data_IF_448582591504
#
_entry.id   IF_448582591504
#
_cell.length_a   1.000
_cell.length_b   1.000
_cell.length_c   1.000
_cell.angle_alpha   90.00
_cell.angle_beta   90.00
_cell.angle_gamma   90.00
#
_symmetry.space_group_name_H-M   'P 1'
#
loop_
_entity.id
_entity.type
_entity.pdbx_description
1 polymer ?
#
# COMPACT_ATOMS: atom_id res chain seq x y z
N UNK A 1 -15.04 -0.39 15.27
CA UNK A 1 -14.29 -0.98 15.64
C UNK A 1 -13.14 0.02 15.30
N UNK A 2 -13.34 1.29 14.16
CA UNK A 2 -12.48 2.34 14.03
C UNK A 2 -12.58 3.36 15.08
N UNK A 3 -14.00 3.69 15.62
CA UNK A 3 -14.04 5.11 16.72
C UNK A 3 -13.18 4.49 17.98
N UNK A 4 -12.86 3.22 18.21
CA UNK A 4 -11.57 2.96 19.32
C UNK A 4 -10.94 3.22 18.95
N UNK A 5 -10.43 3.09 18.10
CA UNK A 5 -9.12 3.15 17.79
C UNK A 5 -7.95 4.05 17.85
N UNK A 6 -9.29 5.07 16.84
CA UNK A 6 -9.31 6.86 16.94
C UNK A 6 -9.05 7.51 18.73
N UNK A 7 -9.97 7.01 19.29
CA UNK A 7 -9.76 7.36 21.18
C UNK A 7 -8.13 7.42 21.63
N UNK A 8 -8.03 5.36 21.27
CA UNK A 8 -6.91 4.86 22.20
C UNK A 8 -5.66 6.24 21.23
N UNK A 9 -5.53 6.35 20.43
CA UNK A 9 -4.50 7.21 19.88
C UNK A 9 -4.58 8.51 20.17
N UNK A 10 -5.89 9.39 20.09
CA UNK A 10 -5.87 9.93 21.06
C UNK A 10 -5.48 10.40 22.40
N UNK A 11 -5.72 9.46 23.20
CA UNK A 11 -5.43 9.48 24.69
C UNK A 11 -3.95 9.04 24.57
N UNK A 12 -3.05 8.25 23.90
CA UNK A 12 -1.71 7.98 23.78
C UNK A 12 -0.97 9.61 23.14
N UNK A 13 -1.42 10.42 22.68
CA UNK A 13 -1.02 11.11 22.13
C UNK A 13 -0.66 12.43 23.32
N UNK A 14 -1.93 12.39 23.76
CA UNK A 14 -2.07 13.22 25.00
C UNK A 14 -1.19 12.95 26.18
N UNK A 15 -1.13 12.14 26.35
CA UNK A 15 -0.02 11.11 27.68
C UNK A 15 1.15 11.07 27.18
N UNK A 16 1.97 11.10 25.76
CA UNK A 16 3.15 12.01 25.08
C UNK A 16 3.35 13.09 25.47
N UNK A 17 2.25 14.15 24.87
CA UNK A 17 2.32 15.58 24.92
C UNK A 17 2.74 16.42 26.51
N UNK A 18 2.04 15.14 27.63
CA UNK A 18 2.55 15.48 29.03
C UNK A 18 3.34 15.08 29.48
N UNK A 19 3.63 14.22 29.19
CA UNK A 19 5.69 14.09 29.69
C UNK A 19 6.39 14.32 28.90
N UNK A 20 6.28 14.95 27.85
CA UNK A 20 7.69 16.04 26.76
C UNK A 20 7.10 16.93 27.54
N UNK A 21 5.96 17.86 28.23
CA UNK A 21 5.85 18.61 28.94
C UNK A 21 6.59 19.00 30.25
N UNK A 22 6.41 17.74 31.15
CA UNK A 22 6.90 17.35 32.51
C UNK A 22 8.02 17.56 32.98
N UNK A 23 9.26 16.89 31.18
CA UNK A 23 10.21 16.58 31.11
C UNK A 23 11.21 18.11 31.00
N UNK A 24 10.58 18.81 29.75
CA UNK A 24 10.80 20.16 29.53
C UNK A 24 10.86 21.28 30.36
N UNK A 25 9.67 20.76 31.43
CA UNK A 25 9.68 22.20 32.65
C UNK A 25 10.57 21.38 33.47
N UNK A 26 11.44 20.75 33.93
CA UNK A 26 12.35 19.79 34.61
C UNK A 26 13.31 19.92 34.53
N UNK A 27 13.51 20.12 33.27
CA UNK A 27 14.99 20.16 32.50
C UNK A 27 15.00 22.46 32.28
N UNK A 28 14.01 22.82 32.11
CA UNK A 28 14.41 24.53 31.78
C UNK A 28 14.68 25.12 33.48
N UNK A 29 13.92 24.15 34.58
CA UNK A 29 14.17 24.23 35.95
C UNK A 29 15.96 24.27 36.69
N UNK A 30 15.91 23.20 35.75
CA UNK A 30 17.53 22.46 36.68
C UNK A 30 18.44 23.21 35.13
N UNK A 31 18.03 23.87 34.40
CA UNK A 31 19.14 25.02 33.63
C UNK A 31 19.56 26.69 34.35
N UNK A 32 18.30 26.40 35.22
CA UNK A 32 17.60 28.15 35.52
C UNK A 32 18.16 28.06 36.77
N UNK A 33 18.19 26.81 37.67
CA UNK A 33 18.46 27.46 38.80
C UNK A 33 19.83 26.17 38.94
N UNK A 34 20.62 25.94 38.33
CA UNK A 34 21.72 25.10 38.42
C UNK A 34 21.24 23.37 39.53
N UNK A 35 20.19 23.52 39.33
CA UNK A 35 20.00 22.31 40.09
C UNK A 35 19.25 20.90 39.62
N UNK A 36 19.99 20.04 39.34
CA UNK A 36 18.90 18.96 38.32
C UNK A 36 18.55 18.10 39.55
N UNK A 37 17.91 18.60 40.86
CA UNK A 37 16.92 18.06 41.31
C UNK A 37 15.51 17.72 41.16
N UNK A 38 14.83 18.14 40.47
CA UNK A 38 13.81 17.95 40.18
C UNK A 38 13.39 17.14 38.58
N UNK A 39 14.75 17.35 37.77
CA UNK A 39 15.13 16.30 36.68
C UNK A 39 15.32 14.68 37.40
N UNK A 40 16.42 14.93 38.40
CA UNK A 40 16.65 13.42 38.69
C UNK A 40 15.36 12.72 39.71
N UNK A 41 14.26 13.47 40.30
CA UNK A 41 13.33 12.96 40.78
C UNK A 41 12.37 12.50 40.11
N UNK A 42 12.18 13.38 39.23
CA UNK A 42 11.13 12.55 37.76
C UNK A 42 11.78 11.92 36.70
N UNK A 43 13.00 11.56 36.32
CA UNK A 43 13.59 10.52 35.48
C UNK A 43 14.06 9.14 36.65
N UNK A 44 14.63 9.57 37.40
CA UNK A 44 15.44 8.42 38.13
C UNK A 44 14.06 7.76 39.34
N UNK A 45 13.71 8.72 40.09
CA UNK A 45 12.82 8.91 41.14
C UNK A 45 11.47 8.14 41.16
N UNK A 46 11.19 8.02 39.39
CA UNK A 46 9.65 7.88 38.51
C UNK A 46 8.49 8.93 39.38
N UNK A 47 9.17 10.34 40.02
CA UNK A 47 7.86 11.49 40.42
C UNK A 47 7.36 11.74 38.83
N UNK A 48 6.47 11.14 38.38
CA UNK A 48 6.21 11.42 36.98
C UNK A 48 4.98 12.91 36.59
N UNK A 49 4.72 13.27 37.93
CA UNK A 49 3.53 14.26 37.98
C UNK A 49 4.39 15.26 38.94
N UNK A 50 5.39 14.87 39.63
CA UNK A 50 6.45 16.23 40.46
C UNK A 50 6.69 17.63 39.54
N UNK A 51 6.95 17.72 38.31
CA UNK A 51 6.81 18.91 37.75
C UNK A 51 5.98 19.63 37.69
N UNK A 52 4.75 19.08 36.82
CA UNK A 52 3.51 19.84 37.30
C UNK A 52 3.09 20.58 38.19
N UNK A 53 3.68 19.22 39.74
CA UNK A 53 2.88 20.31 40.81
C UNK A 53 4.03 21.05 41.29
N UNK A 54 5.11 21.23 41.11
CA UNK A 54 5.86 22.46 41.26
C UNK A 54 5.21 23.38 40.83
N UNK A 55 5.28 23.23 39.43
CA UNK A 55 4.67 24.49 38.56
C UNK A 55 3.41 24.71 39.58
N UNK A 56 2.57 24.14 39.65
CA UNK A 56 0.90 24.60 40.06
C UNK A 56 1.52 25.09 41.77
N UNK A 57 1.71 25.08 42.25
CA UNK A 57 2.62 24.86 43.76
C UNK A 57 3.68 26.02 44.05
N UNK A 58 3.93 26.86 42.70
CA UNK A 58 5.16 27.88 42.50
C UNK A 58 4.10 28.81 41.63
N UNK A 59 3.27 28.44 40.97
CA UNK A 59 2.14 29.57 40.11
C UNK A 59 2.67 30.88 40.35
N UNK A 60 2.73 31.42 41.66
CA UNK A 60 2.31 33.45 42.41
C UNK A 60 3.80 33.58 42.27
N UNK A 61 4.83 32.52 41.99
CA UNK A 61 6.13 33.16 41.14
C UNK A 61 6.44 33.86 39.85
N UNK A 62 7.17 34.67 39.75
CA UNK A 62 7.03 35.60 38.40
C UNK A 62 7.81 34.63 37.29
N UNK A 63 8.41 33.33 37.68
CA UNK A 63 9.13 33.10 37.38
C UNK A 63 8.96 31.70 36.26
N UNK A 64 7.93 31.08 37.29
CA UNK A 64 7.70 29.52 36.96
C UNK A 64 6.52 29.99 36.02
N UNK A 65 5.82 30.59 35.35
CA UNK A 65 4.47 30.90 34.92
C UNK A 65 5.44 30.92 33.44
N UNK A 66 6.36 31.47 33.43
CA UNK A 66 7.58 31.72 32.49
C UNK A 66 7.98 30.46 31.67
N UNK A 67 8.43 29.71 32.51
CA UNK A 67 9.43 28.50 32.14
C UNK A 67 8.34 27.52 32.28
N UNK A 68 7.10 27.37 32.45
CA UNK A 68 5.90 26.36 32.29
C UNK A 68 5.48 26.85 30.98
N UNK A 69 5.36 27.74 30.01
CA UNK A 69 5.34 28.31 29.15
C UNK A 69 6.16 27.91 27.86
N UNK A 70 7.80 27.90 28.35
CA UNK A 70 8.62 27.67 27.30
C UNK A 70 8.74 26.13 27.35
N UNK A 71 7.99 25.36 28.35
CA UNK A 71 8.05 23.87 28.44
C UNK A 71 7.10 23.49 27.62
N UNK A 72 6.39 24.32 27.14
CA UNK A 72 5.22 24.04 25.83
C UNK A 72 6.05 23.66 24.56
N UNK A 73 6.89 24.78 24.71
CA UNK A 73 7.57 24.98 23.24
C UNK A 73 8.55 23.50 23.22
N UNK A 74 9.74 23.50 24.36
CA UNK A 74 10.73 22.57 24.49
C UNK A 74 9.80 21.08 24.35
N UNK A 75 8.42 20.68 24.67
CA UNK A 75 8.02 19.65 24.50
C UNK A 75 7.12 19.68 23.66
N UNK A 76 7.37 20.48 22.74
CA UNK A 76 6.38 20.13 21.33
C UNK A 76 7.58 20.10 20.65
N UNK A 77 8.42 20.64 20.46
CA UNK A 77 9.74 19.94 19.77
C UNK A 77 10.61 19.02 20.06
N UNK A 78 10.47 18.26 21.33
CA UNK A 78 11.14 16.88 21.43
C UNK A 78 10.16 16.09 20.92
N UNK A 79 8.76 16.28 20.99
CA UNK A 79 7.83 15.26 20.67
C UNK A 79 8.03 15.33 19.11
N UNK A 80 8.18 16.17 18.78
CA UNK A 80 8.35 16.59 17.09
C UNK A 80 9.74 15.67 16.48
N UNK A 81 10.90 15.76 17.44
CA UNK A 81 11.82 15.02 17.27
C UNK A 81 12.03 13.25 17.42
N UNK A 82 11.59 13.22 18.21
CA UNK A 82 11.07 11.52 18.36
C UNK A 82 10.41 11.12 17.13
N UNK A 83 8.98 11.92 17.18
CA UNK A 83 8.12 11.10 16.14
C UNK A 83 8.65 10.95 14.63
N UNK A 84 9.73 12.14 14.26
CA UNK A 84 10.40 12.13 13.28
C UNK A 84 11.28 10.60 12.84
N UNK A 85 12.09 10.93 14.06
CA UNK A 85 12.72 9.65 14.33
C UNK A 85 12.62 8.51 14.50
N UNK A 86 11.75 8.25 14.96
CA UNK A 86 10.68 6.80 14.75
C UNK A 86 9.81 7.00 13.21
N UNK A 87 9.71 8.08 12.60
CA UNK A 87 9.38 7.56 11.06
C UNK A 87 10.21 6.99 10.63
N UNK A 88 11.64 7.33 10.89
CA UNK A 88 12.83 7.08 10.08
C UNK A 88 13.10 5.75 10.13
N UNK A 89 13.31 5.35 11.27
CA UNK A 89 13.30 4.05 11.95
C UNK A 89 12.92 3.29 11.38
N UNK A 90 11.27 3.30 11.32
CA UNK A 90 10.52 2.75 10.71
C UNK A 90 10.33 2.38 9.53
N UNK A 91 10.67 3.55 8.51
CA UNK A 91 10.72 3.29 7.19
C UNK A 91 11.88 2.21 6.89
N UNK A 92 12.69 2.68 7.77
CA UNK A 92 14.05 1.54 7.57
C UNK A 92 14.53 0.21 7.33
N UNK A 93 13.63 -0.20 8.08
CA UNK A 93 12.83 -1.39 8.53
C UNK A 93 11.69 -2.02 7.51
N UNK A 94 11.19 -1.55 6.56
CA UNK A 94 10.65 -1.74 5.89
C UNK A 94 11.10 -2.20 4.09
N UNK A 95 11.51 -3.41 4.29
CA UNK A 95 11.23 -4.18 3.13
C UNK A 95 12.62 -4.25 2.12
N UNK A 96 13.04 -4.97 1.98
CA UNK A 96 13.95 -5.32 1.10
C UNK A 96 13.68 -4.59 -0.29
N UNK A 97 14.51 -3.55 -0.90
CA UNK A 97 14.61 -3.26 -2.09
C UNK A 97 13.57 -4.28 -3.16
N UNK A 98 12.05 -4.17 -3.83
CA UNK A 98 11.99 -4.94 -4.99
C UNK A 98 13.24 -4.95 -6.23
N UNK A 99 13.53 -6.33 -6.55
CA UNK A 99 14.32 -6.82 -7.62
C UNK A 99 14.24 -5.68 -8.90
N UNK A 100 15.06 -5.07 -8.96
CA UNK A 100 15.18 -4.12 -10.28
C UNK A 100 15.22 -5.13 -11.63
N UNK A 101 13.83 -5.56 -12.07
CA UNK A 101 13.42 -6.35 -13.15
C UNK A 101 12.96 -7.78 -12.88
N UNK A 102 12.42 -8.08 -11.32
CA UNK A 102 11.64 -8.99 -11.20
C UNK A 102 9.87 -8.83 -11.98
N UNK A 103 9.52 -10.41 -12.14
CA UNK A 103 8.29 -10.12 -12.85
C UNK A 103 7.36 -10.16 -11.71
N UNK A 104 6.12 -9.21 -12.11
CA UNK A 104 5.17 -9.54 -11.09
C UNK A 104 3.49 -9.01 -11.76
N UNK A 105 2.59 -9.22 -11.40
CA UNK A 105 1.20 -8.92 -11.98
C UNK A 105 0.89 -8.32 -12.33
N UNK A 106 0.42 -8.32 -13.82
CA UNK A 106 0.52 -6.86 -14.65
C UNK A 106 -1.09 -5.70 -13.96
N UNK A 107 -1.01 -4.57 -14.03
CA UNK A 107 -1.68 -3.62 -13.83
C UNK A 107 -2.02 -3.32 -14.92
N UNK A 108 -3.70 -2.56 -15.09
CA UNK A 108 -4.15 -1.90 -16.35
C UNK A 108 -3.07 -1.45 -16.87
N UNK A 109 -2.40 -0.51 -16.04
CA UNK A 109 -1.39 0.38 -16.90
C UNK A 109 -0.49 -0.19 -17.89
N UNK A 110 0.05 -2.02 -17.44
CA UNK A 110 1.01 -2.58 -18.05
C UNK A 110 0.53 -2.86 -19.23
N UNK A 111 -1.04 -3.30 -19.14
CA UNK A 111 -1.59 -4.26 -20.27
C UNK A 111 -1.62 -3.01 -21.37
N UNK A 112 -2.31 -1.66 -21.55
CA UNK A 112 -2.12 -0.82 -22.21
C UNK A 112 -0.72 -0.51 -22.66
N UNK A 113 0.16 -0.42 -21.87
CA UNK A 113 1.95 0.30 -22.36
C UNK A 113 1.45 -1.29 -23.21
N UNK A 114 1.11 -2.59 -23.31
CA UNK A 114 2.01 -3.47 -23.66
C UNK A 114 0.45 -3.75 -25.33
N UNK A 115 -0.27 -2.61 -25.31
CA UNK A 115 -1.40 -2.48 -26.66
C UNK A 115 -1.67 -3.95 -26.51
N UNK A 116 -2.78 -4.56 -25.23
CA UNK A 116 -3.13 -5.32 -24.93
C UNK A 116 -4.75 -4.96 -24.82
N UNK A 117 -5.13 -3.32 -24.75
CA UNK A 117 -6.59 -3.40 -24.69
C UNK A 117 -7.07 -2.64 -25.66
N UNK A 118 -6.70 -2.73 -26.66
CA UNK A 118 -6.80 -1.81 -27.96
C UNK A 118 -6.97 -2.59 -29.76
N UNK A 119 -6.91 -4.40 -29.08
CA UNK A 119 -7.12 -5.37 -29.97
C UNK A 119 -8.80 -4.84 -30.77
N UNK A 120 -8.93 -5.58 -31.79
CA UNK A 120 -9.99 -6.20 -32.13
C UNK A 120 -10.77 -7.07 -31.72
N UNK A 121 -11.82 -7.33 -31.57
CA UNK A 121 -12.57 -8.61 -32.16
C UNK A 121 -12.64 -9.45 -33.38
N UNK A 122 -11.86 -10.54 -33.68
CA UNK A 122 -11.96 -11.21 -34.97
C UNK A 122 -11.03 -11.43 -35.69
N UNK A 123 -9.98 -9.73 -35.62
CA UNK A 123 -8.19 -9.35 -35.94
C UNK A 123 -7.70 -9.44 -34.72
N UNK A 124 -7.73 -10.29 -33.81
CA UNK A 124 -6.78 -10.23 -32.21
C UNK A 124 -7.16 -11.16 -31.92
N UNK A 125 -6.05 -11.89 -31.22
CA UNK A 125 -6.52 -13.37 -30.14
C UNK A 125 -7.19 -12.74 -28.87
N UNK A 126 -7.94 -13.03 -28.56
CA UNK A 126 -8.56 -13.10 -26.93
C UNK A 126 -8.03 -13.92 -26.47
N UNK A 127 -7.19 -13.18 -25.23
CA UNK A 127 -6.54 -13.73 -24.04
C UNK A 127 -7.52 -13.86 -22.76
N UNK A 128 -8.32 -13.13 -22.85
CA UNK A 128 -9.39 -12.93 -21.50
C UNK A 128 -9.63 -11.87 -20.89
N UNK A 129 -10.07 -11.38 -19.32
CA UNK A 129 -10.73 -10.10 -19.49
C UNK A 129 -10.04 -9.73 -18.27
N UNK A 130 -10.19 -8.30 -17.88
CA UNK A 130 -9.46 -7.64 -16.25
C UNK A 130 -10.10 -6.49 -16.51
N UNK A 131 -10.64 -6.02 -15.39
CA UNK A 131 -11.67 -5.15 -15.11
C UNK A 131 -12.66 -4.90 -15.87
N UNK A 132 -13.51 -5.99 -16.31
CA UNK A 132 -14.50 -6.02 -17.37
C UNK A 132 -13.73 -5.51 -18.74
N UNK A 133 -12.34 -5.03 -19.23
CA UNK A 133 -12.07 -5.03 -20.32
C UNK A 133 -11.49 -6.15 -20.89
N UNK A 134 -11.68 -6.67 -22.45
CA UNK A 134 -11.28 -7.80 -22.84
C UNK A 134 -9.73 -7.29 -23.28
N UNK A 135 -8.60 -8.70 -22.77
CA UNK A 135 -7.75 -8.48 -23.25
C UNK A 135 -7.20 -8.86 -24.44
N UNK A 136 -6.35 -8.60 -25.24
CA UNK A 136 -6.19 -9.18 -26.58
C UNK A 136 -4.70 -9.00 -27.28
N UNK A 137 -4.70 -9.56 -28.23
CA UNK A 137 -3.13 -9.95 -28.59
C UNK A 137 -3.11 -9.63 -30.03
N UNK A 138 -2.98 -8.47 -30.71
CA UNK A 138 -3.03 -8.29 -31.86
C UNK A 138 -1.45 -8.31 -32.82
N UNK A 139 -0.26 -8.98 -32.12
CA UNK A 139 0.83 -8.68 -32.60
C UNK A 139 1.25 -10.01 -33.74
N UNK A 140 2.17 -10.37 -34.07
CA UNK A 140 2.83 -11.29 -35.05
C UNK A 140 3.12 -12.64 -34.07
N UNK A 141 3.54 -12.59 -32.52
CA UNK A 141 4.13 -14.02 -32.06
C UNK A 141 3.26 -14.93 -31.54
N UNK A 142 3.74 -16.00 -31.61
CA UNK A 142 3.04 -17.12 -31.08
C UNK A 142 2.99 -17.36 -29.80
N UNK A 143 1.43 -18.58 -29.27
CA UNK A 143 0.86 -18.44 -28.01
C UNK A 143 1.28 -19.52 -27.95
N UNK A 144 1.82 -19.76 -26.92
CA UNK A 144 1.45 -20.58 -25.78
C UNK A 144 0.57 -21.33 -24.87
N UNK A 145 -0.02 -21.96 -24.74
CA UNK A 145 -1.28 -22.31 -24.44
C UNK A 145 -0.94 -23.53 -22.96
N UNK A 146 -0.46 -23.43 -22.07
CA UNK A 146 -0.52 -24.40 -21.04
C UNK A 146 -1.64 -24.69 -20.10
N UNK A 147 -2.09 -25.71 -20.44
CA UNK A 147 -2.78 -26.05 -18.54
C UNK A 147 -3.27 -27.93 -19.08
N UNK A 148 -3.75 -29.10 -17.74
CA UNK A 148 -3.95 -30.05 -17.56
C UNK A 148 -5.13 -30.60 -18.38
N UNK A 149 -5.17 -31.63 -18.23
CA UNK A 149 -6.44 -32.02 -19.18
C UNK A 149 -8.22 -31.93 -18.43
N UNK A 150 -8.88 -30.88 -18.90
CA UNK A 150 -10.21 -30.44 -18.71
C UNK A 150 -10.23 -29.34 -18.09
N UNK A 151 -8.96 -28.31 -18.08
CA UNK A 151 -8.89 -27.22 -17.48
C UNK A 151 -9.18 -25.85 -18.43
N UNK A 152 -10.27 -26.87 -19.23
CA UNK A 152 -10.68 -25.56 -20.48
C UNK A 152 -10.53 -24.79 -21.27
N UNK A 153 -9.07 -25.23 -21.94
CA UNK A 153 -8.09 -24.71 -23.01
C UNK A 153 -9.03 -24.61 -24.03
N UNK A 154 -9.60 -25.20 -24.35
CA UNK A 154 -10.82 -25.69 -25.82
C UNK A 154 -11.68 -25.25 -25.70
N UNK A 155 -12.75 -24.91 -24.33
CA UNK A 155 -13.92 -23.99 -24.63
C UNK A 155 -13.27 -22.55 -23.92
N UNK A 156 -12.44 -22.77 -23.42
CA UNK A 156 -12.16 -20.80 -22.72
C UNK A 156 -11.13 -20.15 -23.83
N UNK A 157 -10.24 -21.08 -24.27
CA UNK A 157 -9.32 -20.49 -25.24
C UNK A 157 -9.65 -20.48 -26.83
N UNK A 158 -9.33 -21.91 -26.87
CA UNK A 158 -9.52 -21.79 -28.49
C UNK A 158 -11.25 -22.05 -29.19
N UNK A 159 -11.85 -22.17 -29.03
CA UNK A 159 -13.09 -22.25 -29.43
C UNK A 159 -13.56 -20.50 -29.14
N UNK A 160 -13.30 -19.80 -28.58
CA UNK A 160 -13.90 -18.64 -28.84
C UNK A 160 -12.96 -18.04 -29.95
N UNK A 161 -11.65 -17.76 -29.55
CA UNK A 161 -10.87 -17.36 -30.79
C UNK A 161 -11.22 -17.63 -32.05
N UNK A 162 -11.82 -19.31 -32.63
CA UNK A 162 -11.88 -20.09 -33.78
C UNK A 162 -13.17 -19.85 -34.26
N UNK A 163 -14.12 -19.22 -33.13
CA UNK A 163 -15.20 -18.88 -33.69
C UNK A 163 -15.37 -17.30 -34.34
N UNK A 164 -14.66 -16.74 -33.70
CA UNK A 164 -14.68 -14.77 -33.69
C UNK A 164 -13.97 -14.18 -34.99
N UNK A 165 -12.66 -15.36 -35.30
CA UNK A 165 -11.32 -15.41 -35.90
C UNK A 165 -11.70 -14.79 -37.19
N UNK A 166 -11.46 -13.85 -38.43
CA UNK A 166 -12.18 -13.53 -39.47
C UNK A 166 -11.01 -13.88 -40.59
N UNK A 167 -9.36 -14.31 -40.25
CA UNK A 167 -9.03 -14.72 -41.30
C UNK A 167 -8.51 -16.49 -41.61
N UNK A 168 -8.08 -16.79 -42.34
CA UNK A 168 -7.72 -18.91 -42.57
C UNK A 168 -7.25 -18.90 -40.82
N UNK A 169 -8.03 -20.06 -40.56
CA UNK A 169 -7.65 -20.90 -39.78
C UNK A 169 -6.94 -22.48 -39.89
N UNK A 170 -5.94 -22.90 -39.64
CA UNK A 170 -5.91 -24.33 -39.90
C UNK A 170 -5.52 -24.93 -38.43
N UNK A 171 -6.73 -25.70 -38.09
CA UNK A 171 -6.29 -26.81 -36.61
C UNK A 171 -6.60 -27.75 -37.28
N UNK A 172 -5.20 -29.05 -36.30
CA UNK A 172 -5.24 -30.23 -35.70
C UNK A 172 -6.77 -30.61 -34.61
N UNK A 173 -7.41 -31.60 -35.46
CA UNK A 173 -8.55 -31.85 -34.60
C UNK A 173 -9.00 -32.97 -34.77
N UNK A 174 -8.03 -33.92 -34.22
CA UNK A 174 -7.71 -35.57 -33.93
C UNK A 174 -9.52 -35.71 -33.61
N UNK A 175 -10.38 -35.11 -32.79
CA UNK A 175 -11.32 -35.51 -32.34
C UNK A 175 -12.59 -34.79 -32.89
N UNK A 176 -12.57 -34.37 -33.92
CA UNK A 176 -13.47 -33.39 -34.79
C UNK A 176 -14.52 -32.30 -33.53
N UNK A 177 -14.20 -32.32 -32.58
CA UNK A 177 -15.01 -31.34 -31.68
C UNK A 177 -14.89 -29.93 -31.51
N UNK A 178 -13.76 -29.44 -32.50
CA UNK A 178 -13.67 -27.85 -33.18
C UNK A 178 -14.24 -27.69 -34.25
N UNK A 179 -14.32 -28.62 -35.18
CA UNK A 179 -14.92 -28.89 -36.62
C UNK A 179 -16.45 -28.98 -36.43
N UNK A 180 -17.67 -29.97 -35.25
CA UNK A 180 -18.49 -29.96 -34.85
C UNK A 180 -19.22 -28.68 -34.13
N UNK A 181 -18.08 -27.33 -33.59
CA UNK A 181 -19.16 -26.73 -33.22
C UNK A 181 -18.85 -25.07 -33.81
N UNK A 182 -17.70 -25.03 -34.71
CA UNK A 182 -17.29 -23.84 -35.22
C UNK A 182 -17.55 -23.85 -36.95
N UNK A 183 -17.48 -25.40 -37.52
CA UNK A 183 -17.71 -25.19 -38.89
C UNK A 183 -18.64 -24.60 -39.62
N UNK A 184 -20.09 -25.00 -39.05
CA UNK A 184 -21.33 -23.92 -39.79
C UNK A 184 -21.07 -22.17 -39.29
N UNK A 185 -20.16 -22.08 -38.08
CA UNK A 185 -19.83 -20.32 -38.17
C UNK A 185 -19.01 -20.14 -38.95
N UNK A 186 -18.06 -20.90 -39.54
CA UNK A 186 -16.97 -19.96 -40.56
C UNK A 186 -17.34 -20.53 -41.96
N UNK A 187 -18.57 -20.85 -42.28
CA UNK A 187 -18.88 -21.35 -43.44
C UNK A 187 -19.93 -20.40 -43.31
N UNK A 188 -20.95 -19.94 -42.32
CA UNK A 188 -21.82 -18.85 -42.90
C UNK A 188 -20.56 -17.11 -42.63
N UNK A 189 -19.92 -17.45 -42.34
CA UNK A 189 -18.55 -16.32 -42.60
C UNK A 189 -18.06 -15.90 -43.99
N UNK A 190 -18.56 -17.32 -45.06
CA UNK A 190 -18.37 -17.49 -46.59
C UNK A 190 -17.09 -17.82 -46.91
N UNK A 191 -16.34 -18.20 -45.21
CA UNK A 191 -14.99 -19.50 -45.84
C UNK A 191 -15.11 -20.94 -46.11
N UNK A 192 -13.94 -21.46 -47.19
CA UNK A 192 -14.27 -22.71 -47.30
C UNK A 192 -13.83 -23.81 -46.44
N UNK A 193 -14.76 -24.43 -45.76
CA UNK A 193 -14.69 -25.35 -44.65
C UNK A 193 -14.85 -26.58 -45.28
#
# INVERSE_FOLDING_TARGET
MRGLAYGMIGLIALACAFFAWEASFAALVGLQTKSWELWRRFSQGFELILPAQVAYQQWASPVVPQLAIKAVLGGLIALALVTLGLAQALGSLGGARKPSGGARLATERDLRKAGLLNGRPGYSVFLGRFNGKDIRYSGASHIYLNGPTRSGKGVGFVLPNAIEWRGSLIGLDIKREMWDQIGAARAALGQDV
#
